data_IF_672977756752
#
_entry.id   IF_672977756752
#
_cell.length_a   1.000
_cell.length_b   1.000
_cell.length_c   1.000
_cell.angle_alpha   90.00
_cell.angle_beta   90.00
_cell.angle_gamma   90.00
#
_symmetry.space_group_name_H-M   'P 1'
#
loop_
_entity.id
_entity.type
_entity.pdbx_description
1 polymer ?
#
# COMPACT_ATOMS: atom_id res chain seq x y z
N UNK A 1 -5.83 16.34 -3.02
CA UNK A 1 -5.58 17.05 -2.14
C UNK A 1 -5.96 16.71 -0.75
N UNK A 2 -7.17 15.93 -1.09
CA UNK A 2 -7.71 15.22 0.21
C UNK A 2 -6.61 13.60 1.12
N UNK A 3 -6.86 12.74 -0.27
CA UNK A 3 -5.68 11.78 0.11
C UNK A 3 -3.86 12.10 0.48
N UNK A 4 -3.63 13.41 -0.10
CA UNK A 4 -1.98 13.54 0.33
C UNK A 4 -2.11 14.52 1.86
N UNK A 5 -2.82 15.16 2.05
CA UNK A 5 -3.14 15.67 3.31
C UNK A 5 -3.23 14.29 4.51
N UNK A 6 -4.22 13.59 3.89
CA UNK A 6 -4.13 12.38 4.85
C UNK A 6 -2.66 11.80 4.81
N UNK A 7 -2.54 11.72 3.52
CA UNK A 7 -0.85 10.56 3.91
C UNK A 7 0.03 11.03 4.79
N UNK A 8 0.13 12.81 4.51
CA UNK A 8 1.02 13.18 5.33
C UNK A 8 0.88 13.18 6.53
N UNK A 9 -0.37 13.05 7.35
CA UNK A 9 -0.90 13.28 8.74
C UNK A 9 -0.43 11.67 9.52
N UNK A 10 -0.73 11.02 8.04
CA UNK A 10 -0.13 9.49 8.85
C UNK A 10 1.11 9.17 8.94
N UNK A 11 2.19 10.19 8.59
CA UNK A 11 3.36 9.63 9.55
C UNK A 11 3.38 9.68 11.04
N UNK A 12 2.78 10.79 11.45
CA UNK A 12 2.20 10.74 12.84
C UNK A 12 1.71 9.19 13.35
N UNK A 13 1.84 8.49 14.46
CA UNK A 13 1.15 7.59 14.71
C UNK A 13 0.26 7.96 15.89
N UNK A 14 -0.06 8.95 16.76
CA UNK A 14 -1.72 9.78 16.49
C UNK A 14 -2.44 9.60 15.82
N UNK A 15 -2.18 10.14 14.52
CA UNK A 15 -2.79 10.55 13.49
C UNK A 15 -3.63 8.72 12.73
N UNK A 16 -2.31 8.06 13.26
CA UNK A 16 -2.37 6.49 12.01
C UNK A 16 -3.20 5.86 13.04
N UNK A 17 -3.82 6.18 14.00
CA UNK A 17 -4.61 5.20 14.88
C UNK A 17 -5.88 5.97 15.08
N UNK A 18 -5.93 7.42 14.64
CA UNK A 18 -7.07 7.90 14.54
C UNK A 18 -8.09 7.61 13.53
N UNK A 19 -6.88 7.64 12.23
CA UNK A 19 -7.60 7.43 11.14
C UNK A 19 -7.88 5.42 10.86
N UNK A 20 -7.36 4.36 11.52
CA UNK A 20 -7.85 3.23 11.62
C UNK A 20 -9.12 3.33 12.36
N UNK A 21 -9.44 4.17 13.63
CA UNK A 21 -10.46 4.25 14.88
C UNK A 21 -11.65 4.31 13.56
N UNK A 22 -11.81 5.63 12.52
CA UNK A 22 -12.63 5.77 12.21
C UNK A 22 -13.11 5.24 10.97
N UNK A 23 -12.45 4.26 10.56
CA UNK A 23 -12.32 3.57 9.92
C UNK A 23 -11.88 3.81 8.27
N UNK A 24 -10.74 4.17 8.50
CA UNK A 24 -10.84 4.98 7.10
C UNK A 24 -9.81 4.11 5.97
N UNK A 25 -9.18 2.80 6.42
CA UNK A 25 -8.63 2.10 5.43
C UNK A 25 -9.15 1.48 4.51
N UNK A 26 -10.37 1.28 5.00
CA UNK A 26 -11.68 0.97 3.85
C UNK A 26 -12.09 1.54 2.79
N UNK A 27 -12.21 2.92 3.07
CA UNK A 27 -12.35 3.93 1.75
C UNK A 27 -11.28 3.58 0.96
N UNK A 28 -10.11 3.71 1.58
CA UNK A 28 -8.57 3.97 0.67
C UNK A 28 -8.16 2.72 -0.25
N UNK A 29 -8.77 1.60 0.59
CA UNK A 29 -9.00 0.32 -0.53
C UNK A 29 -9.70 0.18 -1.56
N UNK A 30 -11.48 0.98 -1.10
CA UNK A 30 -11.66 0.86 -2.65
C UNK A 30 -11.30 2.10 -3.39
N UNK A 31 -10.77 3.30 -3.07
CA UNK A 31 -10.12 3.72 -4.34
C UNK A 31 -9.07 2.93 -4.97
N UNK A 32 -8.21 2.28 -3.94
CA UNK A 32 -7.51 1.70 -5.32
C UNK A 32 -8.20 0.79 -6.19
N UNK A 33 -8.75 -0.13 -5.57
CA UNK A 33 -9.71 -0.51 -6.55
C UNK A 33 -10.63 0.15 -7.77
N UNK A 34 -11.07 1.03 -7.62
CA UNK A 34 -11.96 1.68 -8.25
C UNK A 34 -10.92 2.83 -9.52
N UNK A 35 -10.34 3.16 -8.82
CA UNK A 35 -9.20 4.54 -9.78
C UNK A 35 -8.22 4.24 -10.26
N UNK A 36 -8.04 4.15 -11.57
CA UNK A 36 -6.12 3.76 -12.37
C UNK A 36 -5.40 4.75 -12.30
N UNK A 37 -5.77 5.97 -11.92
CA UNK A 37 -4.83 6.74 -12.28
C UNK A 37 -3.99 7.12 -11.46
N UNK A 38 -2.51 6.55 -11.91
CA UNK A 38 -1.07 6.96 -11.62
C UNK A 38 -1.41 7.96 -9.94
N UNK A 39 -1.53 9.11 -10.44
CA UNK A 39 -1.49 10.28 -9.38
C UNK A 39 -1.87 9.71 -8.32
N UNK A 40 -3.32 8.97 -8.14
CA UNK A 40 -3.97 8.63 -7.21
C UNK A 40 -3.78 7.65 -6.57
N UNK A 41 -3.38 6.49 -7.62
CA UNK A 41 -2.37 5.45 -6.40
C UNK A 41 -1.14 5.41 -5.69
N UNK A 42 -0.67 6.49 -6.79
CA UNK A 42 0.70 7.17 -5.48
C UNK A 42 0.13 7.23 -4.29
N UNK A 43 -0.84 8.20 -4.26
CA UNK A 43 -1.18 8.77 -2.88
C UNK A 43 -2.05 8.21 -1.89
N UNK A 44 -2.79 7.33 -2.56
CA UNK A 44 -3.62 6.12 -1.81
C UNK A 44 -2.67 5.15 -1.57
N UNK A 45 -1.62 4.70 -1.90
CA UNK A 45 -0.81 3.49 -1.40
C UNK A 45 0.69 4.16 -1.08
N UNK A 46 1.02 5.63 -0.40
CA UNK A 46 1.37 6.09 0.00
C UNK A 46 0.38 6.41 1.58
N UNK A 47 -0.75 6.62 1.53
CA UNK A 47 -1.93 6.85 2.99
C UNK A 47 -1.13 5.37 3.04
N UNK A 48 -2.02 4.39 2.74
CA UNK A 48 -1.82 2.91 3.17
C UNK A 48 -0.79 2.66 3.54
N UNK A 49 0.65 2.74 2.84
CA UNK A 49 1.85 2.09 3.02
C UNK A 49 2.45 3.15 4.76
N UNK A 50 1.83 4.12 4.92
CA UNK A 50 2.06 4.80 6.22
C UNK A 50 1.02 4.19 7.29
N UNK A 51 0.18 3.93 7.11
CA UNK A 51 -0.72 3.17 7.91
C UNK A 51 -0.20 1.90 8.13
N UNK A 52 0.39 1.23 7.40
CA UNK A 52 1.18 0.42 7.48
C UNK A 52 2.33 -0.28 8.71
N UNK A 53 2.78 1.13 9.24
CA UNK A 53 3.48 1.19 10.00
C UNK A 53 3.58 0.63 11.32
N UNK A 54 1.59 0.91 11.13
CA UNK A 54 1.12 0.17 12.57
C UNK A 54 0.87 -1.33 12.39
N UNK A 55 1.55 -2.05 13.31
CA UNK A 55 0.69 -3.75 12.89
C UNK A 55 -0.65 -4.19 13.03
N UNK A 56 -1.43 -2.88 13.85
CA UNK A 56 -3.01 -3.46 13.88
C UNK A 56 -3.44 -2.94 12.72
N UNK A 57 -2.47 -1.84 12.00
CA UNK A 57 -3.36 -1.16 11.03
C UNK A 57 -2.78 -2.39 9.57
N UNK A 58 -1.83 -2.92 9.99
CA UNK A 58 -1.10 -3.60 8.74
C UNK A 58 -2.24 -4.98 9.03
N UNK A 59 -2.47 -5.37 10.25
CA UNK A 59 -3.39 -6.33 9.85
C UNK A 59 -4.99 -6.07 8.94
N UNK A 60 -5.31 -4.54 9.77
CA UNK A 60 -6.48 -4.29 9.03
C UNK A 60 -6.34 -3.99 7.88
N UNK A 61 -5.19 -3.89 6.76
CA UNK A 61 -5.35 -3.28 5.29
C UNK A 61 -4.64 -4.71 4.63
N UNK A 62 -4.37 -6.10 5.32
CA UNK A 62 -4.69 -6.97 4.52
C UNK A 62 -5.79 -7.89 4.70
N UNK A 63 -6.72 -8.05 5.95
CA UNK A 63 -7.75 -8.36 6.09
C UNK A 63 -8.86 -7.23 5.26
N UNK A 64 -8.47 -6.03 4.79
CA UNK A 64 -9.44 -4.97 4.04
C UNK A 64 -9.39 -5.54 2.07
N UNK A 65 -8.32 -6.49 2.20
CA UNK A 65 -7.85 -7.05 0.40
C UNK A 65 -7.08 -6.06 0.20
N UNK A 66 -6.36 -4.93 0.46
CA UNK A 66 -5.26 -4.23 -0.04
C UNK A 66 -3.90 -5.15 -1.14
N UNK A 67 -3.98 -6.30 -0.59
CA UNK A 67 -2.24 -6.57 -1.09
C UNK A 67 -2.51 -7.01 -2.76
N UNK A 68 -3.85 -7.56 -3.03
CA UNK A 68 -3.73 -7.86 -4.38
C UNK A 68 -3.81 -6.31 -5.43
N UNK A 69 -4.72 -6.10 -4.87
CA UNK A 69 -4.76 -4.56 -5.52
C UNK A 69 -3.72 -3.86 -5.45
N UNK A 70 -2.60 -3.44 -4.42
CA UNK A 70 -1.51 -3.10 -4.72
C UNK A 70 -0.30 -3.84 -6.10
N UNK A 71 -0.20 -5.22 -5.95
CA UNK A 71 0.13 -5.88 -6.70
C UNK A 71 -0.22 -5.59 -7.78
N UNK A 72 -1.53 -4.98 -8.02
CA UNK A 72 -1.97 -5.11 -9.77
C UNK A 72 -1.60 -3.29 -10.07
N UNK A 73 -1.76 -2.86 -9.15
CA UNK A 73 -0.71 -1.51 -9.15
C UNK A 73 0.57 -1.32 -9.53
N UNK A 74 1.49 -2.71 -8.95
CA UNK A 74 2.84 -2.75 -9.25
C UNK A 74 3.29 -3.11 -10.60
N UNK A 75 2.32 -3.99 -11.39
CA UNK A 75 2.43 -3.87 -13.17
C UNK A 75 1.88 -2.88 -13.81
N UNK A 76 0.92 -2.08 -13.01
CA UNK A 76 0.13 -1.25 -13.97
C UNK A 76 0.30 0.27 -14.18
N UNK A 77 1.13 1.08 -12.77
CA UNK A 77 1.68 1.87 -12.97
C UNK A 77 2.70 2.18 -13.97
N UNK A 78 3.07 3.57 -14.32
CA UNK A 78 4.05 3.80 -15.21
C UNK A 78 4.79 5.04 -15.02
N UNK A 79 4.16 5.81 -13.39
CA UNK A 79 4.99 6.74 -12.90
C UNK A 79 5.46 5.96 -11.91
N UNK A 80 7.21 6.18 -11.78
CA UNK A 80 8.33 5.75 -11.10
C UNK A 80 7.79 6.17 -9.36
N UNK A 81 7.21 7.47 -9.17
CA UNK A 81 6.96 7.53 -7.98
C UNK A 81 5.52 6.94 -7.70
N UNK A 82 4.57 6.55 -7.89
CA UNK A 82 3.66 5.30 -7.83
C UNK A 82 3.68 4.28 -7.61
N UNK A 83 5.44 3.92 -8.45
CA UNK A 83 6.18 2.55 -8.18
C UNK A 83 6.51 2.61 -6.98
N UNK A 84 7.11 3.53 -6.50
CA UNK A 84 8.28 3.57 -5.73
C UNK A 84 7.10 3.63 -4.27
N UNK A 85 6.00 3.99 -4.14
CA UNK A 85 4.68 4.03 -2.96
C UNK A 85 3.87 2.97 -3.00
N UNK A 86 4.21 2.14 -4.06
CA UNK A 86 3.13 0.91 -4.18
C UNK A 86 4.37 -0.13 -3.48
N UNK A 87 5.99 -0.62 -3.98
CA UNK A 87 6.83 -1.06 -3.28
C UNK A 87 7.11 -0.89 -1.45
N UNK A 88 6.92 0.53 -1.38
CA UNK A 88 6.70 0.93 0.16
C UNK A 88 6.02 0.18 0.93
N UNK A 89 4.68 0.25 0.10
CA UNK A 89 3.49 -0.52 1.19
C UNK A 89 3.55 -1.29 1.17
N UNK A 90 3.94 -2.39 -0.01
CA UNK A 90 3.95 -3.86 0.33
C UNK A 90 5.02 -4.35 1.27
N UNK A 91 6.05 -3.41 1.55
CA UNK A 91 7.31 -3.61 2.09
C UNK A 91 6.87 -3.83 3.44
N UNK A 92 5.69 -2.66 3.66
CA UNK A 92 5.57 -1.97 5.42
C UNK A 92 3.92 -3.27 5.45
N UNK A 93 3.83 -3.79 4.34
CA UNK A 93 3.10 -4.87 4.68
C UNK A 93 3.32 -6.15 5.40
N UNK A 94 4.88 -6.24 4.99
CA UNK A 94 4.90 -7.87 5.27
C UNK A 94 6.06 -7.72 6.79
N UNK A 95 5.23 -7.20 8.02
CA UNK A 95 5.63 -6.92 8.96
C UNK A 95 6.09 -8.34 10.04
N UNK A 96 5.16 -9.18 9.30
CA UNK A 96 5.05 -10.46 9.95
C UNK A 96 5.24 -11.85 9.39
N UNK A 97 5.71 -12.69 10.12
CA UNK A 97 5.77 -14.15 9.05
C UNK A 97 4.78 -14.52 8.67
N UNK A 98 3.56 -14.42 9.03
CA UNK A 98 2.21 -14.41 8.50
C UNK A 98 1.99 -13.72 7.10
N UNK A 99 2.11 -12.17 7.27
CA UNK A 99 1.86 -11.61 6.32
C UNK A 99 2.97 -11.67 5.29
N UNK A 100 4.20 -12.06 5.32
CA UNK A 100 5.28 -12.17 4.69
C UNK A 100 4.39 -13.50 3.74
N UNK A 101 4.09 -14.31 4.49
CA UNK A 101 3.18 -15.74 3.71
C UNK A 101 1.76 -15.49 2.82
N UNK A 102 1.43 -14.30 3.45
CA UNK A 102 0.09 -14.01 2.46
C UNK A 102 0.45 -13.14 1.02
N UNK A 103 1.27 -12.36 1.39
CA UNK A 103 1.90 -11.19 -0.01
C UNK A 103 2.39 -12.45 -0.49
N UNK A 104 3.60 -13.45 -0.21
CA UNK A 104 3.78 -14.51 -1.28
C UNK A 104 2.34 -15.15 -1.61
N UNK A 105 1.60 -15.62 -1.07
CA UNK A 105 0.33 -16.03 -1.52
C UNK A 105 -0.44 -15.79 -2.75
N UNK A 106 -0.27 -14.27 -2.26
CA UNK A 106 -1.19 -13.09 -3.12
C UNK A 106 -0.70 -12.95 -4.28
N UNK A 107 0.36 -13.46 -4.59
CA UNK A 107 1.26 -13.36 -6.30
C UNK A 107 2.45 -12.03 -6.22
N UNK A 108 2.57 -11.18 -4.86
CA UNK A 108 3.48 -10.24 -4.69
C UNK A 108 4.99 -10.52 -5.21
N UNK A 109 5.56 -11.82 -5.16
CA UNK A 109 6.79 -11.89 -5.50
C UNK A 109 7.40 -11.75 -6.72
N UNK A 110 6.58 -12.51 -7.60
CA UNK A 110 7.05 -12.58 -9.30
C UNK A 110 7.11 -11.17 -9.66
N UNK A 111 6.21 -10.24 -9.58
CA UNK A 111 6.47 -8.94 -9.88
C UNK A 111 7.42 -8.25 -9.60
N UNK A 112 7.84 -8.44 -7.94
CA UNK A 112 8.86 -7.61 -7.48
C UNK A 112 9.78 -7.96 -7.93
N UNK A 113 10.20 -9.18 -8.08
CA UNK A 113 11.07 -10.05 -8.92
C UNK A 113 11.49 -9.76 -10.26
N UNK A 114 10.33 -9.20 -11.21
CA UNK A 114 10.45 -8.54 -12.83
C UNK A 114 11.14 -7.33 -12.34
N UNK A 115 10.42 -6.70 -11.17
CA UNK A 115 10.98 -5.07 -11.60
C UNK A 115 12.40 -5.06 -10.57
N UNK A 116 12.64 -6.06 -10.10
CA UNK A 116 14.09 -5.63 -9.90
C UNK A 116 15.35 -6.09 -11.05
N UNK A 117 14.47 -7.19 -11.92
CA UNK A 117 15.11 -7.77 -13.19
C UNK A 117 14.99 -6.22 -14.09
N UNK A 118 14.05 -5.23 -13.90
CA UNK A 118 14.38 -4.47 -15.35
C UNK A 118 14.95 -2.89 -14.84
N UNK A 119 15.24 -2.86 -13.50
CA UNK A 119 16.29 -1.56 -12.98
C UNK A 119 17.77 -1.81 -12.72
N UNK A 120 18.06 -0.98 -14.03
CA UNK A 120 19.21 -1.37 -14.25
C UNK A 120 20.24 -0.47 -13.45
N UNK A 121 21.33 -1.21 -12.54
CA UNK A 121 22.47 0.02 -11.23
C UNK A 121 22.83 1.35 -11.72
#
# INVERSE_FOLDING_TARGET
LALSILANCCTEGACRAEVRRLGGILPLVTILQCVKTDSIQNRTARALGNLAMEPESCGDIHSAGAVPLLVESLTACQDSQCLQSVVRALRNLADSPQHRLALAQQGAVRPLAELLAAAPD
#
